data_IF_903793394985
#
_entry.id   IF_903793394985
#
_cell.length_a   1.000
_cell.length_b   1.000
_cell.length_c   1.000
_cell.angle_alpha   90.00
_cell.angle_beta   90.00
_cell.angle_gamma   90.00
#
_symmetry.space_group_name_H-M   'P 1'
#
loop_
_entity.id
_entity.type
_entity.pdbx_description
1 polymer ?
#
# COMPACT_ATOMS: atom_id res chain seq x y z
N UNK A 1 29.69 -1.58 0.37
CA UNK A 1 28.95 -0.39 0.56
C UNK A 1 28.59 0.62 1.40
N UNK A 2 28.63 1.71 1.65
CA UNK A 2 28.57 2.26 2.92
C UNK A 2 26.85 2.65 2.64
N UNK A 3 26.27 2.68 3.99
CA UNK A 3 24.53 2.62 4.04
C UNK A 3 24.40 4.55 3.56
N UNK A 4 23.47 4.10 2.33
CA UNK A 4 23.47 5.27 2.17
C UNK A 4 22.17 6.14 2.95
N UNK A 5 21.88 5.85 4.01
CA UNK A 5 20.57 6.06 3.90
C UNK A 5 21.05 5.98 5.54
N UNK A 6 21.02 7.14 6.73
CA UNK A 6 20.78 6.37 8.27
C UNK A 6 19.23 5.50 8.58
N UNK A 7 19.24 4.96 10.04
CA UNK A 7 18.16 4.10 10.14
C UNK A 7 17.39 5.12 11.00
N UNK A 8 16.14 4.84 11.62
CA UNK A 8 15.56 5.77 12.47
C UNK A 8 16.08 5.92 13.44
N UNK A 9 16.71 5.30 14.28
CA UNK A 9 17.53 5.47 15.16
C UNK A 9 18.76 5.80 15.57
N UNK A 10 19.22 6.25 14.26
CA UNK A 10 20.35 7.16 14.19
C UNK A 10 20.21 8.40 13.91
N UNK A 11 18.94 8.52 13.08
CA UNK A 11 18.59 10.07 12.79
C UNK A 11 18.18 10.65 14.33
N UNK A 12 17.31 9.95 15.19
CA UNK A 12 16.93 10.10 16.89
C UNK A 12 18.04 10.89 17.74
N UNK A 13 18.79 9.69 17.50
CA UNK A 13 20.17 9.94 17.87
C UNK A 13 20.64 11.27 17.37
N UNK A 14 20.97 11.67 16.29
CA UNK A 14 21.18 12.89 16.23
C UNK A 14 20.68 13.79 16.18
N UNK A 15 19.01 14.13 16.38
CA UNK A 15 18.60 14.75 16.96
C UNK A 15 18.60 15.45 18.44
N UNK A 16 18.91 14.04 19.14
CA UNK A 16 18.67 13.77 20.31
C UNK A 16 20.50 14.68 21.03
N UNK A 17 21.36 14.54 20.44
CA UNK A 17 22.76 15.19 20.11
C UNK A 17 22.49 16.93 20.01
N UNK A 18 21.10 17.82 19.19
CA UNK A 18 21.45 18.79 19.61
C UNK A 18 20.50 19.56 20.31
N UNK A 19 19.57 18.63 20.67
CA UNK A 19 18.88 18.91 22.51
C UNK A 19 18.66 17.80 22.77
N UNK A 20 19.50 17.20 24.16
CA UNK A 20 18.37 15.80 24.60
C UNK A 20 17.22 16.08 25.65
N UNK A 21 17.11 17.35 25.71
CA UNK A 21 15.69 17.93 26.38
C UNK A 21 14.62 18.80 25.77
N UNK A 22 14.37 18.22 24.36
CA UNK A 22 12.87 18.39 23.49
C UNK A 22 12.09 17.41 24.18
N UNK A 23 11.11 18.26 24.02
CA UNK A 23 9.68 17.30 24.28
C UNK A 23 9.06 16.70 23.01
N UNK A 24 8.40 15.95 23.19
CA UNK A 24 7.75 15.03 21.89
C UNK A 24 7.91 15.77 20.46
N UNK A 25 7.21 17.11 20.39
CA UNK A 25 7.37 17.46 19.54
C UNK A 25 7.82 18.23 19.02
N UNK A 26 9.24 18.57 19.48
CA UNK A 26 10.14 18.99 19.27
C UNK A 26 11.30 17.99 18.07
N UNK A 27 10.93 17.26 19.18
CA UNK A 27 12.01 15.91 18.73
C UNK A 27 11.45 15.41 17.25
N UNK A 28 10.04 15.18 17.32
CA UNK A 28 9.71 14.75 16.11
C UNK A 28 10.13 15.80 15.13
N UNK A 29 9.86 16.84 15.24
CA UNK A 29 10.35 18.29 14.62
C UNK A 29 11.32 17.84 13.57
N UNK A 30 12.30 18.11 14.63
CA UNK A 30 13.54 17.86 14.34
C UNK A 30 14.03 16.64 13.67
N UNK A 31 13.64 15.39 14.24
CA UNK A 31 13.70 14.71 13.58
C UNK A 31 13.44 14.17 11.87
N UNK A 32 12.12 15.37 11.69
CA UNK A 32 11.91 15.27 10.06
C UNK A 32 12.61 16.31 9.65
N UNK A 33 13.26 16.96 9.84
CA UNK A 33 14.21 18.19 9.39
C UNK A 33 15.38 17.42 8.75
N UNK A 34 15.50 16.46 9.94
CA UNK A 34 16.55 15.59 9.49
C UNK A 34 16.67 14.22 7.96
N UNK A 35 15.14 13.67 8.45
CA UNK A 35 14.94 13.05 7.27
C UNK A 35 14.87 13.46 5.89
N UNK A 36 14.49 14.71 5.93
CA UNK A 36 14.42 15.73 4.54
C UNK A 36 15.71 16.05 3.87
N UNK A 37 17.02 16.26 4.70
CA UNK A 37 18.20 16.13 4.64
C UNK A 37 18.67 15.63 3.99
N UNK A 38 18.60 13.82 4.80
CA UNK A 38 19.36 13.09 4.15
C UNK A 38 18.24 12.53 3.12
N UNK A 39 17.06 12.91 2.99
CA UNK A 39 16.29 12.30 1.51
C UNK A 39 17.43 13.04 0.04
N UNK A 40 17.43 14.25 0.06
CA UNK A 40 17.93 14.89 -0.60
C UNK A 40 19.64 14.44 -0.89
N UNK A 41 20.27 13.96 0.25
CA UNK A 41 21.47 13.24 -0.19
C UNK A 41 21.88 11.97 -0.80
N UNK A 42 20.17 11.23 -0.47
CA UNK A 42 20.00 10.10 -1.10
C UNK A 42 19.43 9.87 -2.41
N UNK A 43 18.87 10.96 -2.72
CA UNK A 43 18.55 11.43 -4.24
C UNK A 43 20.06 11.68 -5.23
N UNK A 44 20.44 12.65 -4.68
CA UNK A 44 21.54 12.63 -5.45
C UNK A 44 22.31 11.61 -5.35
N UNK A 45 23.08 10.65 -4.58
CA UNK A 45 23.58 9.33 -4.87
C UNK A 45 23.39 8.42 -5.65
N UNK A 46 21.65 8.16 -5.52
CA UNK A 46 20.91 7.64 -6.38
C UNK A 46 21.02 8.29 -8.12
N UNK A 47 20.84 8.96 -8.21
CA UNK A 47 20.99 9.62 -9.55
C UNK A 47 22.58 9.25 -9.95
N UNK A 48 23.31 9.56 -9.03
CA UNK A 48 24.79 9.31 -9.34
C UNK A 48 25.03 7.75 -9.82
N UNK A 49 24.84 6.99 -9.03
CA UNK A 49 24.33 5.80 -8.80
C UNK A 49 24.21 5.08 -10.28
N UNK A 50 22.82 5.21 -10.97
CA UNK A 50 21.74 5.15 -11.81
C UNK A 50 22.45 5.68 -13.25
N UNK A 51 23.17 6.92 -13.23
CA UNK A 51 24.02 7.35 -14.41
C UNK A 51 25.22 6.33 -14.89
N UNK A 52 26.05 5.73 -13.71
CA UNK A 52 26.69 4.99 -13.88
C UNK A 52 26.70 3.60 -14.11
N UNK A 53 25.41 3.33 -14.43
CA UNK A 53 25.04 1.56 -14.49
C UNK A 53 24.01 2.11 -16.31
N UNK A 54 24.42 3.34 -16.69
CA UNK A 54 23.62 3.66 -18.28
C UNK A 54 24.61 3.64 -19.56
N UNK A 55 24.44 3.04 -20.60
CA UNK A 55 25.69 2.81 -21.35
C UNK A 55 25.35 3.78 -22.37
N UNK A 56 25.66 5.18 -22.15
CA UNK A 56 25.66 6.56 -22.81
C UNK A 56 27.01 7.12 -22.59
N UNK A 57 27.20 8.23 -23.57
CA UNK A 57 28.88 9.03 -23.28
C UNK A 57 28.87 9.66 -22.15
N UNK A 58 30.02 9.96 -21.80
CA UNK A 58 30.06 10.70 -20.13
C UNK A 58 29.64 11.87 -20.57
N UNK A 59 29.86 12.87 -21.26
CA UNK A 59 29.02 13.94 -21.67
C UNK A 59 27.68 14.05 -21.97
N UNK A 60 26.99 13.17 -21.83
CA UNK A 60 25.48 13.08 -21.79
C UNK A 60 24.81 12.72 -20.58
N UNK A 61 25.80 11.81 -20.09
CA UNK A 61 25.87 12.01 -18.09
C UNK A 61 25.60 13.03 -17.74
N UNK A 62 26.66 13.46 -17.96
CA UNK A 62 26.98 14.73 -17.21
C UNK A 62 25.62 16.01 -17.36
N UNK A 63 25.17 15.86 -18.59
CA UNK A 63 24.16 16.84 -19.19
C UNK A 63 22.62 15.93 -18.04
N UNK A 64 22.68 15.27 -18.03
CA UNK A 64 21.38 14.09 -17.58
C UNK A 64 21.32 14.77 -16.19
N UNK A 65 22.62 14.60 -15.39
CA UNK A 65 22.89 14.70 -14.13
C UNK A 65 22.47 15.86 -13.93
N UNK A 66 23.01 17.19 -14.55
CA UNK A 66 22.53 18.63 -14.10
C UNK A 66 20.82 18.81 -14.32
N UNK A 67 20.14 17.99 -14.99
CA UNK A 67 19.17 18.65 -15.25
C UNK A 67 18.35 17.75 -13.94
N UNK A 68 18.68 16.76 -13.82
CA UNK A 68 18.12 15.41 -12.64
C UNK A 68 17.94 16.56 -11.50
N UNK A 69 19.43 17.33 -10.86
CA UNK A 69 19.78 17.80 -9.96
C UNK A 69 18.91 19.09 -9.95
N UNK A 70 18.70 19.72 -11.01
CA UNK A 70 18.49 20.89 -10.95
C UNK A 70 17.80 22.00 -9.89
N UNK A 71 17.78 23.06 -8.89
CA UNK A 71 17.17 23.51 -8.44
C UNK A 71 16.46 24.75 -8.74
N UNK A 72 15.10 24.76 -8.30
CA UNK A 72 14.07 25.60 -9.00
C UNK A 72 13.21 26.05 -7.65
N UNK A 73 13.15 27.68 -7.80
CA UNK A 73 12.99 28.46 -6.63
C UNK A 73 11.35 28.60 -7.58
N UNK A 74 10.63 28.69 -6.65
CA UNK A 74 8.78 28.87 -7.07
C UNK A 74 7.94 29.92 -5.91
N UNK A 75 7.86 31.13 -6.65
CA UNK A 75 7.37 31.95 -5.02
C UNK A 75 8.85 32.17 -4.12
N UNK A 76 8.34 31.73 -2.77
CA UNK A 76 9.51 32.11 -1.93
C UNK A 76 10.21 30.64 -1.45
N UNK A 77 9.58 29.62 -2.08
CA UNK A 77 10.53 28.35 -2.07
C UNK A 77 11.03 27.58 -3.04
N UNK A 78 12.26 27.20 -2.32
CA UNK A 78 13.53 26.88 -3.07
C UNK A 78 13.10 25.16 -3.12
N UNK A 79 13.81 24.40 -3.98
CA UNK A 79 13.03 22.75 -4.54
C UNK A 79 14.71 22.65 -4.74
N UNK A 80 15.44 22.46 -3.91
CA UNK A 80 16.88 21.48 -4.64
C UNK A 80 16.91 20.29 -5.26
N UNK A 81 16.30 19.35 -5.46
CA UNK A 81 15.47 18.28 -6.19
C UNK A 81 14.35 18.37 -6.83
N UNK A 82 14.25 19.06 -8.07
CA UNK A 82 12.79 19.66 -8.24
C UNK A 82 11.97 18.31 -9.01
N UNK A 83 12.63 17.74 -9.98
CA UNK A 83 12.42 16.52 -10.40
C UNK A 83 12.11 15.19 -9.36
N UNK A 84 13.29 15.24 -8.41
CA UNK A 84 12.30 14.44 -7.01
C UNK A 84 11.14 14.68 -6.79
N UNK A 85 10.88 15.93 -5.98
CA UNK A 85 9.72 16.52 -5.98
C UNK A 85 8.12 16.28 -6.75
N UNK A 86 8.50 16.34 -7.92
CA UNK A 86 7.52 16.26 -9.41
C UNK A 86 7.10 14.72 -9.25
N UNK A 87 8.04 13.62 -9.23
CA UNK A 87 8.17 12.69 -9.62
C UNK A 87 7.26 11.79 -7.99
N UNK A 88 7.81 12.46 -7.22
CA UNK A 88 7.18 12.03 -5.83
C UNK A 88 5.21 12.12 -5.46
N UNK A 89 5.15 13.65 -6.56
CA UNK A 89 3.66 13.83 -6.41
C UNK A 89 2.75 13.24 -7.02
N UNK A 90 3.99 12.68 -8.54
CA UNK A 90 3.07 11.97 -9.76
C UNK A 90 2.90 10.88 -8.66
N UNK A 91 3.73 9.93 -8.18
CA UNK A 91 3.61 8.92 -7.92
C UNK A 91 1.74 8.48 -7.07
N UNK A 92 2.52 9.43 -5.85
CA UNK A 92 1.23 9.84 -5.02
C UNK A 92 0.13 9.65 -5.51
N UNK A 93 -0.44 10.45 -6.42
CA UNK A 93 -1.41 10.98 -7.40
C UNK A 93 -1.70 9.21 -8.28
N UNK A 94 -1.05 8.79 -8.55
CA UNK A 94 -1.53 7.15 -9.41
C UNK A 94 -1.72 6.75 -8.28
N UNK A 95 -0.55 6.12 -7.53
CA UNK A 95 -1.48 5.30 -5.97
C UNK A 95 -2.86 5.47 -5.88
N UNK A 96 -3.23 6.41 -5.24
CA UNK A 96 -4.52 7.12 -5.07
C UNK A 96 -5.69 6.37 -6.27
N UNK A 97 -5.04 6.86 -7.52
CA UNK A 97 -6.16 6.43 -9.05
C UNK A 97 -5.97 4.91 -8.67
N UNK A 98 -4.88 4.35 -8.88
CA UNK A 98 -4.85 2.84 -8.49
C UNK A 98 -5.66 2.17 -7.58
N UNK A 99 -5.54 2.54 -6.20
CA UNK A 99 -6.79 2.08 -5.20
C UNK A 99 -8.09 2.19 -5.70
N UNK A 100 -8.24 3.89 -6.36
CA UNK A 100 -9.81 3.56 -6.42
C UNK A 100 -9.87 2.89 -7.21
N UNK A 101 -9.11 2.55 -8.70
CA UNK A 101 -9.51 1.44 -9.78
C UNK A 101 -9.93 0.02 -8.80
N UNK A 102 -8.80 -0.27 -8.41
CA UNK A 102 -9.02 -1.91 -7.32
C UNK A 102 -10.34 -1.86 -6.36
N UNK A 103 -11.02 -0.85 -5.86
CA UNK A 103 -12.08 -1.22 -5.35
C UNK A 103 -13.11 -0.61 -6.64
N UNK A 104 -13.55 -0.16 -7.97
CA UNK A 104 -14.62 0.04 -8.29
C UNK A 104 -14.68 -1.01 -9.34
N UNK A 105 -13.09 -2.33 -9.36
CA UNK A 105 -13.26 -3.64 -9.97
C UNK A 105 -14.02 -4.65 -9.38
N UNK A 106 -13.48 -4.34 -7.53
CA UNK A 106 -14.37 -5.17 -7.04
C UNK A 106 -16.00 -4.97 -6.88
N UNK A 107 -16.23 -3.63 -7.16
CA UNK A 107 -17.82 -3.23 -7.04
C UNK A 107 -18.54 -3.60 -8.15
N UNK A 108 -17.99 -3.47 -9.40
CA UNK A 108 -18.53 -3.82 -10.70
C UNK A 108 -18.77 -5.74 -10.48
N UNK A 109 -18.18 -6.06 -9.81
CA UNK A 109 -18.33 -7.88 -9.66
C UNK A 109 -19.79 -8.27 -8.79
N UNK A 110 -19.69 -7.33 -7.71
CA UNK A 110 -20.67 -7.18 -6.94
C UNK A 110 -22.24 -6.95 -7.36
N UNK A 111 -22.15 -5.62 -8.07
CA UNK A 111 -22.94 -5.32 -9.06
C UNK A 111 -23.47 -6.38 -10.17
N UNK A 112 -22.95 -6.67 -11.33
CA UNK A 112 -23.13 -8.02 -11.91
C UNK A 112 -23.86 -9.04 -11.35
N UNK A 113 -23.63 -9.48 -9.86
CA UNK A 113 -24.14 -10.30 -9.51
C UNK A 113 -25.17 -10.38 -8.42
N UNK A 114 -25.93 -8.69 -9.03
CA UNK A 114 -27.32 -8.28 -8.57
C UNK A 114 -27.09 -7.25 -6.94
N UNK A 115 -25.62 -7.36 -6.75
CA UNK A 115 -25.29 -6.66 -5.18
C UNK A 115 -25.76 -5.00 -5.48
N UNK A 116 -26.75 -4.32 -4.57
CA UNK A 116 -27.03 -3.17 -5.09
C UNK A 116 -26.04 -1.91 -3.32
N UNK A 117 -25.59 -1.20 -4.09
CA UNK A 117 -25.18 -0.03 -3.21
C UNK A 117 -26.21 0.49 -2.25
N UNK A 118 -25.75 0.82 -0.96
CA UNK A 118 -26.91 1.05 0.06
C UNK A 118 -27.65 0.01 0.53
N UNK A 119 -27.86 -1.04 -0.28
CA UNK A 119 -28.90 -2.10 0.46
C UNK A 119 -27.94 -3.77 0.83
N UNK A 120 -27.28 -4.33 -0.40
CA UNK A 120 -26.52 -4.86 -0.01
C UNK A 120 -24.99 -4.59 0.53
N UNK A 121 -24.58 -3.57 -0.09
CA UNK A 121 -22.95 -3.05 0.29
C UNK A 121 -23.09 -1.43 0.71
N UNK A 122 -22.01 -1.18 1.18
CA UNK A 122 -21.44 0.04 1.46
C UNK A 122 -19.84 0.07 1.54
N UNK A 123 -19.49 1.19 0.50
CA UNK A 123 -18.36 1.97 0.72
C UNK A 123 -17.91 2.74 1.87
N UNK A 124 -16.50 3.00 2.22
CA UNK A 124 -15.65 3.99 2.62
C UNK A 124 -16.38 4.52 4.31
N UNK A 125 -16.65 3.19 4.98
CA UNK A 125 -17.31 3.45 6.42
C UNK A 125 -16.42 2.55 6.84
N UNK A 126 -16.77 3.00 8.64
CA UNK A 126 -15.61 1.61 9.52
C UNK A 126 -14.29 1.80 9.45
N UNK A 127 -13.47 2.52 8.69
CA UNK A 127 -12.07 2.46 8.07
C UNK A 127 -12.13 0.81 6.82
N UNK A 128 -13.44 0.71 6.98
CA UNK A 128 -13.11 -0.73 5.24
C UNK A 128 -13.81 -0.27 4.27
N UNK A 129 -13.06 -0.81 2.92
CA UNK A 129 -13.21 -0.30 1.87
C UNK A 129 -14.21 -0.53 1.42
N UNK A 130 -14.89 -1.82 1.50
CA UNK A 130 -16.15 -2.61 1.49
C UNK A 130 -16.67 -2.85 2.55
N UNK A 131 -18.32 -3.21 3.30
CA UNK A 131 -18.95 -4.39 3.74
C UNK A 131 -19.99 -4.49 3.47
N UNK A 132 -20.22 -5.49 3.19
CA UNK A 132 -21.41 -6.61 2.60
C UNK A 132 -22.64 -6.88 4.02
N UNK A 133 -23.65 -6.85 3.99
CA UNK A 133 -24.21 -6.66 4.97
C UNK A 133 -25.65 -8.25 4.41
N UNK A 134 -25.76 -8.78 5.98
CA UNK A 134 -26.58 -10.37 5.84
C UNK A 134 -27.60 -10.05 6.38
N UNK A 135 -28.92 -10.05 6.11
CA UNK A 135 -29.74 -9.98 4.60
C UNK A 135 -29.52 -8.73 3.69
N UNK A 136 -29.57 -7.54 4.96
CA UNK A 136 -29.51 -6.46 3.86
C UNK A 136 -29.04 -5.17 4.86
N UNK A 137 -28.51 -3.83 4.58
CA UNK A 137 -28.13 -2.98 5.52
C UNK A 137 -29.05 -2.18 6.79
N UNK A 138 -30.38 -2.04 6.54
CA UNK A 138 -31.22 -1.85 7.38
C UNK A 138 -31.25 -3.08 8.64
N UNK A 139 -31.80 -4.29 8.00
CA UNK A 139 -32.12 -5.21 9.34
C UNK A 139 -31.12 -6.09 9.36
N UNK A 140 -29.42 -5.45 9.01
CA UNK A 140 -28.78 -6.56 8.82
C UNK A 140 -28.20 -7.39 10.49
N UNK A 141 -28.05 -8.92 10.41
CA UNK A 141 -27.55 -9.72 11.65
C UNK A 141 -26.21 -9.91 11.68
N UNK A 142 -25.53 -9.72 10.27
CA UNK A 142 -24.19 -9.73 10.51
C UNK A 142 -23.93 -9.17 9.35
N UNK A 143 -22.31 -8.30 9.25
CA UNK A 143 -21.34 -7.76 8.11
C UNK A 143 -20.32 -8.65 8.03
N UNK A 144 -19.95 -8.71 7.09
CA UNK A 144 -18.42 -8.76 6.28
C UNK A 144 -17.79 -7.97 5.65
N UNK A 145 -16.82 -7.34 6.29
CA UNK A 145 -15.52 -6.76 5.84
C UNK A 145 -14.57 -6.85 5.10
N UNK A 146 -14.39 -6.22 3.71
CA UNK A 146 -13.56 -6.54 2.59
C UNK A 146 -12.51 -5.32 2.53
N UNK A 147 -11.45 -5.29 2.54
CA UNK A 147 -9.92 -4.50 2.43
C UNK A 147 -9.68 -4.90 1.03
N UNK A 148 -9.27 -3.94 0.39
CA UNK A 148 -9.04 -4.09 -1.31
C UNK A 148 -7.61 -3.86 -1.08
N UNK A 149 -6.45 -4.19 -1.99
CA UNK A 149 -5.04 -4.06 -2.11
C UNK A 149 -4.67 -4.13 -3.32
N UNK A 150 -4.57 -2.47 -3.99
CA UNK A 150 -3.41 -2.77 -5.65
C UNK A 150 -2.21 -2.63 -5.27
N UNK A 151 -1.32 -2.62 -4.12
CA UNK A 151 -0.35 -2.94 -3.87
C UNK A 151 0.67 -4.05 -3.30
N UNK A 152 1.80 -3.92 -3.36
CA UNK A 152 2.29 -5.27 -2.79
C UNK A 152 2.10 -5.65 -1.27
N UNK A 153 1.77 -7.14 -1.08
CA UNK A 153 1.51 -7.46 -0.02
C UNK A 153 2.59 -7.23 1.00
N UNK A 154 3.02 -5.90 1.48
CA UNK A 154 3.80 -5.97 2.55
C UNK A 154 3.11 -5.86 4.05
N UNK A 155 3.57 -5.71 5.05
CA UNK A 155 3.37 -5.80 5.88
C UNK A 155 2.13 -4.90 6.51
N UNK A 156 1.78 -3.44 5.24
CA UNK A 156 0.73 -3.04 5.72
C UNK A 156 -0.45 -3.41 5.37
N UNK A 157 -0.56 -4.36 4.34
CA UNK A 157 -1.81 -5.10 3.86
C UNK A 157 -2.01 -6.22 5.33
N UNK A 158 -1.50 -6.95 6.02
CA UNK A 158 -1.45 -7.89 7.15
C UNK A 158 -1.95 -7.09 8.16
N UNK A 159 -1.78 -5.89 8.41
CA UNK A 159 -1.78 -5.34 9.40
C UNK A 159 -3.39 -4.32 9.11
N UNK A 160 -4.00 -4.40 8.03
CA UNK A 160 -5.26 -3.49 7.33
C UNK A 160 -6.47 -4.75 7.63
N UNK A 161 -6.12 -5.98 7.26
CA UNK A 161 -6.97 -7.27 7.92
C UNK A 161 -6.84 -7.37 9.17
N UNK A 162 -6.13 -7.62 10.26
CA UNK A 162 -5.85 -7.39 11.21
C UNK A 162 -6.50 -6.21 12.22
N UNK A 163 -7.13 -5.13 11.90
CA UNK A 163 -7.78 -4.26 12.38
C UNK A 163 -8.95 -4.06 11.82
N UNK A 164 -9.51 -4.26 9.78
CA UNK A 164 -10.54 -3.29 9.82
C UNK A 164 -11.29 -4.52 9.01
N UNK A 165 -10.72 -5.22 8.25
CA UNK A 165 -11.13 -6.60 7.03
C UNK A 165 -11.44 -7.90 8.31
N UNK A 166 -12.73 -8.53 6.87
CA UNK A 166 -12.89 -10.25 6.96
C UNK A 166 -12.10 -10.92 6.46
N UNK A 167 -12.01 -10.08 4.98
CA UNK A 167 -11.20 -10.19 3.79
C UNK A 167 -10.48 -9.65 3.55
N UNK A 168 -9.90 -10.17 2.29
CA UNK A 168 -8.57 -9.49 1.58
C UNK A 168 -8.94 -9.82 0.00
N UNK A 169 -8.67 -8.41 -0.26
CA UNK A 169 -8.68 -8.70 -2.18
C UNK A 169 -7.73 -7.83 -2.54
N UNK A 170 -6.83 -8.62 -3.22
CA UNK A 170 -5.44 -8.12 -3.64
C UNK A 170 -5.44 -8.46 -5.18
N UNK A 171 -4.53 -7.76 -6.04
CA UNK A 171 -4.52 -7.17 -7.34
C UNK A 171 -3.11 -7.77 -7.52
N UNK A 172 -2.37 -8.46 -6.52
CA UNK A 172 -0.96 -8.86 -6.11
C UNK A 172 -0.58 -10.07 -7.31
N UNK A 173 0.41 -9.47 -8.02
CA UNK A 173 0.80 -10.02 -9.14
C UNK A 173 2.24 -10.72 -9.09
N UNK A 174 2.50 -10.26 -7.86
CA UNK A 174 4.22 -11.27 -7.75
C UNK A 174 4.30 -12.46 -6.36
N UNK A 175 4.13 -13.30 -6.44
CA UNK A 175 4.20 -14.47 -5.84
C UNK A 175 5.36 -14.47 -4.84
N UNK A 176 6.46 -14.27 -5.25
CA UNK A 176 7.14 -13.75 -4.14
C UNK A 176 6.99 -12.78 -2.83
N UNK A 177 5.60 -12.44 -2.81
CA UNK A 177 5.67 -11.44 -1.81
C UNK A 177 4.19 -12.33 -0.61
N UNK A 178 4.27 -13.29 -1.50
CA UNK A 178 3.48 -14.69 -0.27
C UNK A 178 4.42 -15.80 0.08
N UNK A 179 5.34 -14.74 1.28
CA UNK A 179 6.21 -15.67 1.93
C UNK A 179 5.30 -16.42 2.87
N UNK A 180 6.03 -17.45 3.29
CA UNK A 180 5.50 -18.64 4.44
C UNK A 180 4.74 -17.78 5.33
N UNK A 181 5.65 -16.70 6.08
CA UNK A 181 5.05 -16.34 7.59
C UNK A 181 4.17 -15.18 7.14
N UNK A 182 3.94 -14.72 5.78
CA UNK A 182 2.61 -13.99 5.41
C UNK A 182 1.50 -15.04 5.28
N UNK A 183 1.83 -15.68 4.61
CA UNK A 183 0.53 -16.79 4.28
C UNK A 183 0.13 -16.79 5.29
N UNK A 184 0.78 -17.40 6.55
CA UNK A 184 0.41 -18.12 7.58
C UNK A 184 -0.33 -17.25 8.51
N UNK A 185 0.19 -15.79 8.83
CA UNK A 185 -0.57 -14.63 9.33
C UNK A 185 -1.91 -14.53 8.63
N UNK A 186 -1.65 -14.26 7.34
CA UNK A 186 -3.25 -14.05 6.41
C UNK A 186 -4.66 -15.20 6.65
N UNK A 187 -3.70 -16.57 6.68
CA UNK A 187 -4.85 -17.32 6.82
C UNK A 187 -5.04 -17.41 8.43
N UNK A 188 -4.16 -17.66 9.15
CA UNK A 188 -4.76 -17.56 10.70
C UNK A 188 -5.80 -16.52 11.08
N UNK A 189 -5.75 -15.18 10.41
CA UNK A 189 -6.90 -14.27 10.28
C UNK A 189 -7.90 -14.54 9.68
N UNK A 190 -7.94 -15.30 8.38
CA UNK A 190 -9.22 -15.38 7.69
C UNK A 190 -9.96 -16.62 8.80
N UNK A 191 -9.07 -18.02 8.71
CA UNK A 191 -9.73 -18.53 9.90
C UNK A 191 -10.62 -17.80 10.96
N UNK A 192 -10.09 -16.93 11.37
CA UNK A 192 -10.76 -16.28 12.66
C UNK A 192 -12.06 -15.75 12.84
N UNK A 193 -12.05 -15.05 11.73
CA UNK A 193 -12.66 -14.24 10.83
C UNK A 193 -14.15 -14.66 10.05
N UNK A 194 -13.74 -16.12 9.91
CA UNK A 194 -14.48 -16.41 9.02
C UNK A 194 -14.15 -16.06 7.19
N UNK A 195 -13.46 -14.94 6.94
CA UNK A 195 -13.31 -14.43 5.69
C UNK A 195 -11.89 -15.24 4.48
N UNK A 196 -11.29 -15.19 3.57
CA UNK A 196 -10.40 -15.12 2.25
C UNK A 196 -9.59 -14.05 2.22
N UNK A 197 -8.66 -14.63 1.79
CA UNK A 197 -7.43 -14.06 0.79
C UNK A 197 -8.25 -13.97 -0.70
N UNK A 198 -8.36 -13.34 -1.10
CA UNK A 198 -8.58 -13.40 -2.74
C UNK A 198 -8.16 -12.83 -3.22
N UNK A 199 -6.79 -13.57 -4.18
CA UNK A 199 -6.12 -13.18 -5.02
C UNK A 199 -5.96 -13.44 -6.69
N UNK A 200 -5.31 -12.89 -8.01
CA UNK A 200 -5.35 -13.36 -9.05
C UNK A 200 -5.16 -14.65 -9.17
N UNK A 201 -5.88 -15.59 -10.22
CA UNK A 201 -6.04 -16.94 -10.47
C UNK A 201 -4.78 -17.24 -10.61
N UNK A 202 -3.39 -16.80 -11.48
CA UNK A 202 -2.29 -17.13 -11.85
C UNK A 202 -1.29 -16.93 -10.74
N UNK A 203 -1.13 -16.10 -9.66
CA UNK A 203 -0.83 -15.92 -8.74
C UNK A 203 -1.43 -17.00 -7.62
N UNK A 204 -2.20 -17.16 -7.56
CA UNK A 204 -2.58 -18.56 -6.69
C UNK A 204 -1.74 -19.61 -6.80
N UNK A 205 -2.26 -19.47 -8.39
CA UNK A 205 -1.65 -21.10 -8.82
C UNK A 205 0.04 -21.27 -8.60
N UNK A 206 1.14 -20.09 -8.30
CA UNK A 206 2.43 -20.02 -7.84
C UNK A 206 3.06 -20.35 -6.31
N UNK A 207 1.72 -19.88 -6.08
CA UNK A 207 1.39 -19.71 -4.22
C UNK A 207 2.12 -21.40 -4.05
N UNK A 208 3.66 -21.71 -3.36
CA UNK A 208 3.77 -22.75 -3.18
C UNK A 208 3.39 -23.24 -1.51
N UNK A 209 2.95 -22.68 -0.94
CA UNK A 209 1.95 -22.74 0.51
C UNK A 209 0.29 -22.92 0.07
N UNK A 210 -0.36 -23.65 -0.13
CA UNK A 210 -1.86 -23.65 -0.67
C UNK A 210 -2.39 -24.17 1.06
N UNK A 211 -2.71 -22.84 1.22
CA UNK A 211 -4.05 -23.74 2.55
C UNK A 211 -5.36 -22.42 1.92
N UNK A 212 -6.30 -23.06 3.18
CA UNK A 212 -7.64 -23.30 2.83
C UNK A 212 -8.51 -21.50 3.24
N UNK A 213 -7.42 -20.69 3.26
CA UNK A 213 -8.21 -19.23 3.26
C UNK A 213 -7.82 -18.70 2.15
N UNK A 214 -7.09 -19.32 1.12
CA UNK A 214 -6.62 -18.62 -0.06
C UNK A 214 -7.84 -18.64 -1.70
N UNK A 215 -8.61 -18.20 -1.85
CA UNK A 215 -9.68 -18.42 -3.08
C UNK A 215 -8.99 -17.48 -4.03
N UNK A 216 -9.39 -17.90 -5.36
CA UNK A 216 -8.98 -16.49 -6.91
C UNK A 216 -10.24 -15.38 -6.50
N UNK A 217 -9.61 -14.29 -6.97
CA UNK A 217 -10.78 -13.18 -6.67
C UNK A 217 -11.91 -13.66 -7.41
N UNK A 218 -11.83 -14.14 -8.41
CA UNK A 218 -12.99 -14.37 -9.67
C UNK A 218 -14.78 -14.55 -8.46
N UNK A 219 -13.81 -15.58 -7.32
CA UNK A 219 -14.79 -16.04 -6.69
C UNK A 219 -15.79 -15.26 -5.89
N UNK A 220 -14.58 -14.06 -5.54
CA UNK A 220 -15.26 -12.57 -4.11
C UNK A 220 -16.66 -13.01 -4.22
N UNK A 221 -17.50 -12.00 -5.18
CA UNK A 221 -18.54 -12.03 -5.70
C UNK A 221 -20.00 -12.91 -5.85
N UNK A 222 -19.27 -13.96 -6.00
CA UNK A 222 -20.32 -15.27 -5.34
C UNK A 222 -20.41 -15.71 -4.25
N UNK A 223 -19.30 -15.87 -3.46
CA UNK A 223 -18.84 -15.79 -2.04
C UNK A 223 -19.80 -15.20 -1.14
N UNK A 224 -20.18 -13.21 -1.61
CA UNK A 224 -20.48 -12.23 -0.70
C UNK A 224 -22.02 -12.47 -1.69
N UNK A 225 -22.63 -12.91 -2.63
CA UNK A 225 -23.59 -13.29 -2.93
C UNK A 225 -24.42 -14.34 -1.89
N UNK A 226 -23.48 -15.44 -1.65
CA UNK A 226 -23.51 -16.30 -0.75
C UNK A 226 -24.10 -16.04 0.77
N UNK A 227 -22.89 -14.99 1.01
CA UNK A 227 -23.34 -13.99 2.14
C UNK A 227 -24.17 -13.27 2.44
N UNK A 228 -25.22 -12.68 1.51
CA UNK A 228 -26.56 -12.08 1.32
C UNK A 228 -27.69 -13.04 1.68
N UNK A 229 -27.08 -13.99 1.11
CA UNK A 229 -28.21 -15.11 0.96
C UNK A 229 -28.35 -15.88 2.53
N UNK A 230 -27.42 -16.25 2.99
CA UNK A 230 -26.63 -17.91 3.90
C UNK A 230 -26.23 -16.99 5.68
N UNK A 231 -25.22 -15.47 5.00
CA UNK A 231 -25.09 -15.28 6.35
C UNK A 231 -23.54 -15.74 6.69
N UNK A 232 -23.60 -16.78 5.88
CA UNK A 232 -21.74 -17.16 5.67
C UNK A 232 -21.30 -17.31 4.24
N UNK A 233 -19.97 -17.61 4.09
CA UNK A 233 -19.03 -17.71 2.94
C UNK A 233 -18.09 -19.30 2.66
#
# INVERSE_FOLDING_TARGET
MGKLMPSSQEILEEAKKINPNFDINEIHSKTFELIKKYREIYYKKRVEELLLNLDVPENIKVKIKKELLKSIIIGEKEYNNFMEEVSRRISQTFQVISGNIAELCVEEELIKLGLKLGVHYSKKIERTDIIVYYPEKQNFKKKHRIEVKNVKLRERGTRGLAFDGDSLVGFFNQPSEFTASNIEVIDEHCKKTGGYCYIPPETLKLIKHKNSRFKSNIELALDMKRFIEKGFI
#
